data_IF_098747447319
#
_entry.id   IF_098747447319
#
_cell.length_a   1.000
_cell.length_b   1.000
_cell.length_c   1.000
_cell.angle_alpha   90.00
_cell.angle_beta   90.00
_cell.angle_gamma   90.00
#
_symmetry.space_group_name_H-M   'P 1'
#
loop_
_entity.id
_entity.type
_entity.pdbx_description
1 polymer ?
#
# COMPACT_ATOMS: atom_id res chain seq x y z
N UNK A 1 -19.24 -5.76 31.10
CA UNK A 1 -19.30 -7.20 31.91
C UNK A 1 -19.66 -8.05 31.26
N UNK A 2 -19.90 -8.67 29.88
CA UNK A 2 -20.69 -9.90 29.60
C UNK A 2 -20.25 -11.12 30.28
N UNK A 3 -20.90 -11.43 31.16
CA UNK A 3 -21.36 -12.99 31.85
C UNK A 3 -21.46 -13.87 30.78
N UNK A 4 -20.23 -13.86 30.63
CA UNK A 4 -20.66 -15.43 29.01
C UNK A 4 -21.24 -16.60 30.20
N UNK A 5 -22.31 -16.83 29.85
CA UNK A 5 -22.93 -17.93 30.79
C UNK A 5 -22.23 -19.27 30.38
N UNK A 6 -21.42 -19.41 30.88
CA UNK A 6 -20.15 -20.39 30.94
C UNK A 6 -21.10 -21.98 29.96
N UNK A 7 -20.61 -23.05 29.57
CA UNK A 7 -20.93 -24.39 28.45
C UNK A 7 -21.41 -24.94 30.05
N UNK A 8 -20.63 -24.72 31.17
CA UNK A 8 -20.40 -25.57 32.58
C UNK A 8 -21.53 -25.66 33.32
N UNK A 9 -22.36 -24.43 33.35
CA UNK A 9 -23.65 -24.02 33.74
C UNK A 9 -24.80 -24.51 32.80
N UNK A 10 -24.96 -24.71 31.84
CA UNK A 10 -25.82 -25.11 30.78
C UNK A 10 -25.76 -26.84 31.07
N UNK A 11 -24.63 -27.21 31.12
CA UNK A 11 -24.29 -28.50 31.23
C UNK A 11 -24.91 -28.88 32.71
N UNK A 12 -24.79 -28.39 33.69
CA UNK A 12 -25.64 -28.10 34.76
C UNK A 12 -27.02 -28.28 35.20
N UNK A 13 -27.41 -28.01 34.54
CA UNK A 13 -28.84 -27.68 34.16
C UNK A 13 -29.45 -28.33 33.56
N UNK A 14 -28.09 -28.87 32.55
CA UNK A 14 -29.21 -30.32 31.72
C UNK A 14 -29.18 -31.84 33.01
N UNK A 15 -28.13 -31.76 33.88
CA UNK A 15 -28.03 -32.67 34.68
C UNK A 15 -29.08 -32.77 35.52
N UNK A 16 -29.40 -31.29 36.53
CA UNK A 16 -30.69 -31.22 36.98
C UNK A 16 -31.88 -31.39 36.38
N UNK A 17 -31.95 -31.73 34.88
CA UNK A 17 -33.09 -31.85 34.44
C UNK A 17 -33.41 -33.45 33.94
N UNK A 18 -32.44 -34.38 34.05
CA UNK A 18 -31.92 -35.50 33.47
C UNK A 18 -32.21 -36.40 34.93
N UNK A 19 -31.70 -35.43 36.06
CA UNK A 19 -32.25 -36.29 37.54
C UNK A 19 -33.70 -35.95 37.77
N UNK A 20 -34.09 -35.15 37.13
CA UNK A 20 -36.18 -34.25 37.65
C UNK A 20 -36.69 -35.39 37.02
N UNK A 21 -36.17 -35.91 35.60
CA UNK A 21 -37.29 -36.92 35.00
C UNK A 21 -37.22 -38.69 35.06
N UNK A 22 -36.22 -38.80 36.16
CA UNK A 22 -36.07 -40.33 37.01
C UNK A 22 -37.00 -40.09 38.45
N UNK A 23 -36.94 -39.15 38.95
CA UNK A 23 -37.81 -38.85 40.08
C UNK A 23 -39.40 -38.33 39.69
N UNK A 24 -40.14 -38.49 41.20
CA UNK A 24 -41.59 -38.02 41.38
C UNK A 24 -41.30 -36.65 42.03
N UNK A 25 -40.89 -35.94 40.55
CA UNK A 25 -40.94 -34.35 40.56
C UNK A 25 -42.05 -33.90 40.03
N UNK A 26 -42.51 -32.49 40.68
CA UNK A 26 -44.20 -32.00 39.74
C UNK A 26 -43.47 -31.49 37.99
N UNK A 27 -44.86 -31.72 37.64
CA UNK A 27 -44.22 -31.43 35.95
C UNK A 27 -44.00 -29.71 35.89
N UNK A 28 -44.01 -28.96 37.29
CA UNK A 28 -44.41 -27.62 37.07
C UNK A 28 -42.71 -27.45 37.30
N UNK A 29 -42.14 -28.05 38.01
CA UNK A 29 -40.49 -27.57 38.52
C UNK A 29 -39.18 -28.72 37.24
N UNK A 30 -40.23 -29.50 36.66
CA UNK A 30 -39.70 -30.17 35.43
C UNK A 30 -39.46 -28.88 33.85
N UNK A 31 -40.78 -27.99 34.12
CA UNK A 31 -40.69 -27.02 32.80
C UNK A 31 -40.41 -25.76 33.52
N UNK A 32 -39.97 -25.54 34.73
CA UNK A 32 -38.97 -24.25 34.92
C UNK A 32 -37.30 -24.71 34.37
N UNK A 33 -36.99 -26.23 34.92
CA UNK A 33 -35.43 -26.65 34.47
C UNK A 33 -35.84 -26.43 32.88
N UNK A 34 -36.72 -26.93 32.63
CA UNK A 34 -36.73 -26.92 30.67
C UNK A 34 -37.01 -24.94 30.09
N UNK A 35 -37.16 -24.66 30.69
CA UNK A 35 -37.49 -22.82 30.60
C UNK A 35 -35.80 -22.59 30.58
N UNK A 36 -34.81 -22.60 32.14
CA UNK A 36 -33.53 -22.28 32.26
C UNK A 36 -32.81 -22.69 31.02
N UNK A 37 -32.82 -23.86 30.67
CA UNK A 37 -32.52 -24.78 29.54
C UNK A 37 -32.57 -24.49 28.27
N UNK A 38 -33.42 -23.59 28.05
CA UNK A 38 -33.98 -23.04 26.46
C UNK A 38 -33.14 -21.79 26.83
N UNK A 39 -33.02 -20.75 28.15
CA UNK A 39 -32.77 -19.56 27.89
C UNK A 39 -31.44 -19.59 28.17
N UNK A 40 -30.53 -20.65 28.42
CA UNK A 40 -29.35 -20.95 28.42
C UNK A 40 -28.54 -21.51 26.99
N UNK A 41 -29.24 -22.30 26.40
CA UNK A 41 -29.21 -22.88 24.54
C UNK A 41 -29.26 -21.75 23.96
N UNK A 42 -30.20 -20.40 24.23
CA UNK A 42 -30.27 -19.36 23.53
C UNK A 42 -29.06 -18.25 23.59
N UNK A 43 -28.66 -18.02 24.63
CA UNK A 43 -27.50 -17.58 25.21
C UNK A 43 -26.14 -18.24 24.73
N UNK A 44 -26.13 -19.36 24.73
CA UNK A 44 -24.93 -20.25 24.02
C UNK A 44 -24.52 -19.82 22.26
N UNK A 45 -26.28 -19.47 21.74
CA UNK A 45 -26.33 -19.86 20.55
C UNK A 45 -25.82 -18.61 20.05
N UNK A 46 -26.42 -17.60 20.69
CA UNK A 46 -25.93 -16.03 20.41
C UNK A 46 -24.45 -16.10 20.88
N UNK A 47 -23.90 -16.10 21.67
CA UNK A 47 -22.51 -16.02 22.23
C UNK A 47 -21.73 -16.68 20.67
N UNK A 48 -21.82 -17.90 20.68
CA UNK A 48 -21.09 -18.51 19.50
C UNK A 48 -21.02 -17.76 17.95
N UNK A 49 -22.39 -17.39 17.92
CA UNK A 49 -22.85 -16.61 16.74
C UNK A 49 -22.02 -15.24 16.72
N UNK A 50 -21.54 -14.55 17.67
CA UNK A 50 -20.94 -13.48 17.47
C UNK A 50 -19.22 -13.45 17.60
N UNK A 51 -18.81 -14.72 18.07
CA UNK A 51 -17.68 -15.70 18.22
C UNK A 51 -17.15 -15.61 16.65
N UNK A 52 -18.23 -16.38 16.26
CA UNK A 52 -17.99 -16.80 14.59
C UNK A 52 -17.69 -15.28 13.58
N UNK A 53 -19.12 -14.47 14.07
CA UNK A 53 -18.76 -13.03 13.26
C UNK A 53 -17.45 -12.34 13.44
N UNK A 54 -16.75 -12.50 14.79
CA UNK A 54 -15.47 -11.76 15.06
C UNK A 54 -14.25 -12.27 14.56
N UNK A 55 -14.20 -13.65 14.97
CA UNK A 55 -13.52 -14.68 13.44
C UNK A 55 -13.40 -13.96 12.06
N UNK A 56 -14.36 -14.34 11.87
CA UNK A 56 -14.51 -13.90 10.39
C UNK A 56 -14.16 -13.00 9.99
N UNK A 57 -14.78 -11.62 10.49
CA UNK A 57 -13.79 -10.41 10.55
C UNK A 57 -12.19 -10.07 11.02
N UNK A 58 -11.94 -10.97 11.31
CA UNK A 58 -10.74 -11.23 11.92
C UNK A 58 -9.20 -11.68 10.64
N UNK A 59 -9.94 -12.41 10.43
CA UNK A 59 -9.42 -13.98 9.22
C UNK A 59 -9.54 -12.32 7.89
N UNK A 60 -11.06 -12.05 7.96
CA UNK A 60 -11.22 -11.26 6.79
C UNK A 60 -10.03 -9.88 6.58
N UNK A 61 -9.40 -9.44 7.81
CA UNK A 61 -8.66 -8.26 8.32
C UNK A 61 -7.22 -8.93 7.86
N UNK A 62 -6.77 -9.84 8.30
CA UNK A 62 -5.47 -10.50 7.92
C UNK A 62 -5.06 -10.86 6.51
N UNK A 63 -6.58 -11.60 5.62
CA UNK A 63 -6.55 -11.45 4.01
C UNK A 63 -6.23 -10.41 3.50
N UNK A 64 -6.80 -9.18 4.07
CA UNK A 64 -6.66 -7.53 3.31
C UNK A 64 -5.15 -7.42 3.42
N UNK A 65 -4.94 -7.35 5.25
CA UNK A 65 -3.23 -6.74 5.29
C UNK A 65 -2.18 -7.72 4.19
N UNK A 66 -2.61 -8.77 4.37
CA UNK A 66 -1.59 -9.59 3.01
C UNK A 66 -1.89 -9.69 2.34
N UNK A 67 -3.16 -8.94 1.53
CA UNK A 67 -2.94 -8.71 0.35
C UNK A 67 -2.92 -7.47 -0.08
N UNK A 68 -2.79 -6.66 0.73
CA UNK A 68 -1.77 -5.23 0.66
C UNK A 68 -0.66 -5.23 0.80
N UNK A 69 0.17 -5.87 2.09
CA UNK A 69 1.21 -6.19 2.08
C UNK A 69 2.03 -6.71 0.77
N UNK A 70 1.48 -7.52 0.10
CA UNK A 70 1.92 -8.54 -1.66
C UNK A 70 1.70 -6.96 -1.99
N UNK A 71 1.20 -6.66 -2.12
CA UNK A 71 0.97 -5.32 -3.16
C UNK A 71 1.97 -4.27 -3.02
N UNK A 72 2.15 -4.06 -1.62
CA UNK A 72 3.42 -2.41 -1.87
C UNK A 72 4.89 -3.46 -1.22
N UNK A 73 4.78 -5.11 -1.20
CA UNK A 73 6.39 -5.45 -1.51
C UNK A 73 6.81 -5.48 -3.14
N UNK A 74 6.07 -6.37 -3.39
CA UNK A 74 5.62 -6.88 -5.01
C UNK A 74 6.45 -8.19 -4.84
N UNK A 75 6.57 -9.23 -5.72
CA UNK A 75 6.88 -10.51 -5.87
C UNK A 75 7.95 -10.67 -4.93
N UNK A 76 9.18 -9.70 -4.70
CA UNK A 76 9.99 -10.86 -3.76
C UNK A 76 9.97 -10.15 -2.18
N UNK A 77 8.84 -10.13 -2.08
CA UNK A 77 8.58 -9.46 -0.32
C UNK A 77 9.51 -8.38 -0.17
N UNK A 78 9.82 -8.19 1.49
CA UNK A 78 10.46 -6.86 1.96
C UNK A 78 11.30 -7.24 1.47
N UNK A 79 12.20 -7.78 0.82
CA UNK A 79 14.04 -7.29 0.12
C UNK A 79 13.79 -6.44 -0.99
N UNK A 80 12.84 -6.43 -1.92
CA UNK A 80 12.04 -5.46 -2.69
C UNK A 80 12.08 -4.24 -2.46
N UNK A 81 11.39 -4.04 -1.16
CA UNK A 81 11.43 -2.71 -0.37
C UNK A 81 12.55 -2.03 0.18
N UNK A 82 13.42 -3.10 0.67
CA UNK A 82 14.94 -2.48 1.39
C UNK A 82 15.72 -2.14 -0.02
N UNK A 83 15.87 -2.91 -1.22
CA UNK A 83 16.17 -2.72 -2.64
C UNK A 83 15.92 -0.91 -2.74
N UNK A 84 14.76 -1.07 -3.24
CA UNK A 84 13.79 -0.12 -3.75
C UNK A 84 14.44 1.60 -2.77
N UNK A 85 14.28 0.94 -1.47
CA UNK A 85 14.61 2.48 -0.42
C UNK A 85 16.66 2.69 -0.67
N UNK A 86 17.25 1.34 -0.69
CA UNK A 86 18.62 1.89 -1.48
C UNK A 86 18.86 2.65 -2.42
N UNK A 87 17.80 2.20 -3.62
CA UNK A 87 18.26 3.05 -5.03
C UNK A 87 17.38 4.65 -4.91
N UNK A 88 16.55 4.27 -4.22
CA UNK A 88 16.00 5.74 -4.23
C UNK A 88 17.18 6.77 -3.18
N UNK A 89 17.95 6.06 -2.13
CA UNK A 89 19.11 6.89 -1.12
C UNK A 89 19.82 7.51 -2.39
N UNK A 90 20.19 6.46 -3.34
CA UNK A 90 21.62 7.14 -4.50
C UNK A 90 21.11 7.69 -5.32
N UNK A 91 19.25 7.61 -5.47
CA UNK A 91 19.12 8.67 -6.52
C UNK A 91 19.19 9.88 -6.01
N UNK A 92 18.57 9.84 -4.43
CA UNK A 92 19.32 11.72 -3.41
C UNK A 92 20.55 11.78 -3.54
N UNK A 93 21.38 11.18 -3.36
CA UNK A 93 22.43 11.28 -3.17
C UNK A 93 23.12 12.45 -4.64
N UNK A 94 22.71 11.25 -5.25
CA UNK A 94 23.17 12.04 -7.70
C UNK A 94 22.70 13.15 -7.29
N UNK A 95 21.35 12.99 -7.25
CA UNK A 95 21.05 14.75 -7.14
C UNK A 95 21.20 15.47 -6.59
N UNK A 96 21.55 15.15 -4.93
CA UNK A 96 22.29 16.23 -4.55
C UNK A 96 24.18 16.65 -4.80
N UNK A 97 24.47 15.84 -5.39
CA UNK A 97 25.83 16.04 -5.67
C UNK A 97 25.66 17.31 -6.98
N UNK A 98 24.62 16.56 -8.14
CA UNK A 98 24.53 17.27 -9.10
C UNK A 98 23.78 19.00 -8.75
N UNK A 99 23.32 19.09 -7.64
CA UNK A 99 22.99 20.48 -7.56
C UNK A 99 23.95 21.04 -6.71
N UNK A 100 25.18 20.48 -6.01
CA UNK A 100 26.56 20.86 -5.37
C UNK A 100 27.37 21.45 -6.44
N UNK A 101 27.64 20.72 -7.09
CA UNK A 101 28.26 21.18 -8.47
C UNK A 101 27.41 22.30 -9.32
N UNK A 102 26.07 22.49 -9.74
CA UNK A 102 25.54 23.56 -10.47
C UNK A 102 25.71 24.79 -9.09
N UNK A 103 25.44 24.54 -7.78
CA UNK A 103 25.71 25.54 -7.09
C UNK A 103 27.39 26.32 -6.77
N UNK A 104 28.12 25.39 -7.15
CA UNK A 104 29.03 25.67 -7.28
C UNK A 104 29.70 26.52 -8.86
N UNK A 105 29.18 25.96 -9.74
CA UNK A 105 29.41 26.56 -10.89
C UNK A 105 29.04 28.14 -10.95
N UNK A 106 27.86 28.38 -10.17
CA UNK A 106 27.25 29.92 -9.99
C UNK A 106 28.17 30.21 -9.26
N UNK A 107 28.86 29.76 -8.12
CA UNK A 107 29.80 30.98 -7.14
C UNK A 107 31.01 30.94 -7.91
N UNK A 108 31.53 30.11 -8.95
CA UNK A 108 32.69 30.46 -9.94
C UNK A 108 32.23 31.57 -10.57
N UNK A 109 31.30 31.66 -11.62
CA UNK A 109 31.10 32.64 -12.34
C UNK A 109 30.88 33.83 -11.72
N UNK A 110 29.91 33.73 -10.21
CA UNK A 110 29.64 35.33 -9.66
C UNK A 110 31.12 35.59 -9.22
N UNK A 111 32.37 34.99 -8.84
CA UNK A 111 33.35 35.35 -8.33
C UNK A 111 34.36 35.88 -9.12
N UNK A 112 34.18 35.52 -10.55
CA UNK A 112 34.74 35.88 -11.72
C UNK A 112 34.69 37.74 -12.27
N UNK A 113 35.62 38.00 -12.43
CA UNK A 113 36.16 39.18 -12.37
C UNK A 113 35.56 39.37 -14.55
N UNK A 114 35.20 38.59 -15.47
CA UNK A 114 34.65 38.73 -16.41
C UNK A 114 33.67 38.78 -16.37
N UNK A 115 33.62 40.40 -16.46
CA UNK A 115 31.87 41.38 -16.74
C UNK A 115 31.67 41.08 -18.09
N UNK A 116 30.83 40.14 -18.66
CA UNK A 116 30.18 40.01 -19.80
C UNK A 116 29.23 40.39 -19.56
N UNK A 117 29.09 42.06 -20.22
CA UNK A 117 28.19 42.84 -20.55
C UNK A 117 26.60 41.98 -21.08
N UNK A 118 26.62 40.81 -21.53
CA UNK A 118 25.39 40.48 -22.40
C UNK A 118 25.58 38.73 -22.45
N UNK A 119 25.15 38.28 -21.20
CA UNK A 119 25.38 37.27 -20.95
C UNK A 119 23.66 36.94 -21.64
N UNK A 120 23.80 36.67 -23.02
CA UNK A 120 22.41 36.72 -23.62
C UNK A 120 22.19 37.10 -25.47
N UNK A 121 23.67 37.38 -26.00
CA UNK A 121 23.58 37.44 -27.39
C UNK A 121 25.02 36.71 -27.68
N UNK A 122 25.27 36.12 -28.70
CA UNK A 122 25.64 35.01 -29.65
C UNK A 122 27.59 35.34 -30.07
N UNK A 123 28.05 35.29 -28.59
CA UNK A 123 29.37 35.33 -28.11
C UNK A 123 29.73 34.08 -27.16
N UNK A 124 30.58 33.53 -27.43
CA UNK A 124 30.57 32.04 -27.26
C UNK A 124 31.02 31.71 -25.50
N UNK A 125 30.08 31.67 -24.64
CA UNK A 125 29.56 31.68 -23.24
C UNK A 125 29.78 30.25 -23.35
N UNK A 126 30.04 29.20 -24.57
CA UNK A 126 29.80 27.83 -24.45
C UNK A 126 30.97 27.45 -23.47
N UNK A 127 32.48 28.26 -23.35
CA UNK A 127 33.03 28.42 -22.75
C UNK A 127 32.91 29.27 -21.11
N UNK A 128 31.44 29.18 -20.77
CA UNK A 128 30.98 29.79 -19.71
C UNK A 128 31.06 28.35 -18.93
N UNK A 129 31.26 28.21 -17.37
CA UNK A 129 31.17 27.04 -16.43
C UNK A 129 29.52 27.16 -16.44
N UNK A 130 28.93 28.46 -16.12
CA UNK A 130 27.54 28.05 -15.68
C UNK A 130 26.89 27.21 -16.97
N UNK A 131 27.13 27.97 -18.14
CA UNK A 131 26.63 27.42 -19.37
C UNK A 131 26.63 25.67 -19.11
N UNK A 132 27.60 25.64 -19.39
CA UNK A 132 27.84 24.02 -19.54
C UNK A 132 27.03 23.25 -18.32
N UNK A 133 27.36 23.40 -17.16
CA UNK A 133 27.08 22.90 -16.34
C UNK A 133 25.40 22.60 -16.36
N UNK A 134 24.75 23.91 -16.46
CA UNK A 134 23.48 23.70 -16.68
C UNK A 134 22.83 23.06 -18.51
N UNK A 135 23.62 22.93 -19.12
CA UNK A 135 23.50 21.79 -19.91
C UNK A 135 23.73 20.25 -20.26
N UNK A 136 24.26 20.09 -19.22
CA UNK A 136 24.46 18.91 -18.43
C UNK A 136 24.01 18.26 -17.09
N UNK A 137 22.49 18.12 -16.67
CA UNK A 137 21.82 18.01 -15.78
C UNK A 137 21.31 16.29 -15.62
N UNK A 138 22.08 15.26 -15.73
CA UNK A 138 21.93 13.70 -16.14
C UNK A 138 20.69 13.25 -15.27
N UNK A 139 21.11 13.94 -14.05
CA UNK A 139 20.44 13.17 -13.22
C UNK A 139 19.37 13.51 -12.34
N UNK A 140 19.11 15.27 -13.11
CA UNK A 140 17.72 15.62 -13.17
C UNK A 140 16.99 15.25 -14.30
N UNK A 141 17.87 14.67 -15.90
CA UNK A 141 17.27 14.69 -16.67
C UNK A 141 16.64 13.19 -16.65
N UNK A 142 17.51 12.04 -16.04
CA UNK A 142 17.20 11.16 -15.79
C UNK A 142 15.64 10.80 -14.80
N UNK A 143 15.60 11.54 -14.00
CA UNK A 143 14.57 12.34 -12.47
C UNK A 143 13.41 12.10 -13.60
N UNK A 144 13.25 13.62 -14.62
CA UNK A 144 11.97 13.75 -15.42
C UNK A 144 11.90 12.88 -16.29
N UNK A 145 12.58 12.04 -16.34
CA UNK A 145 12.17 11.08 -17.78
C UNK A 145 11.46 9.83 -17.17
N UNK A 146 11.69 9.68 -15.61
CA UNK A 146 11.00 8.25 -14.96
C UNK A 146 9.89 9.34 -14.55
N UNK A 147 9.82 10.53 -13.91
CA UNK A 147 8.56 11.34 -13.47
C UNK A 147 7.55 10.64 -15.09
N UNK A 148 8.19 10.81 -16.82
CA UNK A 148 7.11 11.17 -17.41
C UNK A 148 6.57 9.44 -17.31
N UNK A 149 7.47 8.60 -17.08
CA UNK A 149 7.06 7.12 -17.48
C UNK A 149 6.39 6.57 -16.31
N UNK A 150 6.03 7.49 -15.22
CA UNK A 150 5.15 6.87 -14.10
C UNK A 150 3.90 7.75 -14.43
N UNK A 151 3.96 9.00 -14.96
CA UNK A 151 2.57 9.56 -15.41
C UNK A 151 1.88 8.83 -16.50
N UNK A 152 2.46 8.06 -17.41
CA UNK A 152 1.55 6.89 -18.08
C UNK A 152 1.36 5.75 -17.33
N UNK A 153 1.99 5.16 -16.55
CA UNK A 153 1.77 4.11 -15.16
C UNK A 153 0.07 4.21 -15.10
N UNK A 154 0.04 5.48 -14.23
CA UNK A 154 -1.16 6.29 -13.72
C UNK A 154 -1.90 6.28 -14.37
N UNK A 155 -1.65 7.01 -16.08
CA UNK A 155 -2.63 6.90 -16.69
C UNK A 155 -3.74 6.05 -17.28
N UNK A 156 -2.45 4.88 -17.19
CA UNK A 156 -2.96 3.30 -17.61
C UNK A 156 -3.92 2.86 -16.50
N UNK A 157 -3.76 3.13 -15.45
CA UNK A 157 -4.85 2.39 -14.26
C UNK A 157 -6.32 3.18 -14.15
N UNK A 158 -6.53 5.00 -14.71
CA UNK A 158 -7.00 5.53 -15.06
C UNK A 158 -7.74 5.40 -16.39
N UNK A 159 -7.57 4.89 -17.06
CA UNK A 159 -8.12 4.70 -18.30
C UNK A 159 -8.65 3.14 -18.51
N UNK A 160 -8.18 1.92 -17.73
CA UNK A 160 -8.25 0.79 -17.50
C UNK A 160 -9.97 0.82 -16.39
N UNK A 161 -10.16 2.30 -15.38
CA UNK A 161 -11.28 2.34 -14.59
C UNK A 161 -12.21 2.74 -15.60
N UNK A 162 -11.80 3.49 -16.54
CA UNK A 162 -12.84 4.63 -17.36
C UNK A 162 -13.36 3.57 -18.24
N UNK A 163 -12.93 2.66 -18.20
CA UNK A 163 -12.95 1.48 -19.97
C UNK A 163 -13.68 0.31 -19.50
N UNK A 164 -14.98 -0.06 -19.60
CA UNK A 164 -15.29 -1.34 -19.31
C UNK A 164 -15.21 -2.37 -20.47
N UNK A 165 -13.87 -2.84 -20.82
CA UNK A 165 -13.66 -3.78 -22.14
C UNK A 165 -12.76 -4.80 -21.78
N UNK A 166 -12.79 -5.88 -22.73
CA UNK A 166 -11.87 -6.73 -22.74
C UNK A 166 -10.67 -6.60 -23.52
N UNK A 167 -10.43 -5.59 -23.77
CA UNK A 167 -9.09 -4.55 -24.38
C UNK A 167 -8.03 -4.26 -23.30
N UNK A 168 -8.35 -5.01 -22.50
CA UNK A 168 -6.60 -4.49 -21.23
C UNK A 168 -5.67 -4.96 -21.04
N UNK A 169 -5.75 -5.90 -22.29
CA UNK A 169 -4.09 -6.27 -22.74
C UNK A 169 -3.88 -5.38 -23.56
N UNK A 170 -4.11 -4.82 -24.92
CA UNK A 170 -3.89 -3.46 -25.86
C UNK A 170 -3.48 -2.22 -24.28
N UNK A 171 -4.52 -1.92 -23.65
CA UNK A 171 -3.92 -0.73 -23.01
C UNK A 171 -2.90 -1.18 -22.20
N UNK A 172 -2.64 -2.45 -21.26
CA UNK A 172 -1.07 -2.68 -20.85
C UNK A 172 0.06 -2.32 -22.20
N UNK A 173 0.15 -3.28 -22.92
CA UNK A 173 0.97 -3.27 -23.76
C UNK A 173 1.63 -1.50 -24.42
N UNK A 174 0.64 -0.70 -24.21
CA UNK A 174 0.69 0.71 -25.33
C UNK A 174 1.37 1.38 -24.04
N UNK A 175 0.71 1.30 -22.79
CA UNK A 175 0.79 2.52 -21.56
C UNK A 175 2.32 1.74 -20.83
N UNK A 176 2.59 0.15 -20.87
CA UNK A 176 4.01 -0.19 -20.43
C UNK A 176 4.99 0.03 -21.51
N UNK A 177 4.99 -0.09 -22.80
CA UNK A 177 5.81 0.03 -23.79
C UNK A 177 6.21 1.51 -23.91
N UNK A 178 4.98 2.21 -23.86
CA UNK A 178 5.56 3.55 -24.06
C UNK A 178 6.28 4.25 -22.68
N UNK A 179 6.15 4.40 -21.50
CA UNK A 179 7.00 3.97 -19.92
C UNK A 179 8.03 3.33 -20.37
N UNK A 180 8.25 2.26 -20.87
CA UNK A 180 9.71 1.70 -20.86
C UNK A 180 10.48 2.14 -22.17
N UNK A 181 10.16 2.75 -23.43
CA UNK A 181 10.91 3.55 -24.10
C UNK A 181 11.59 4.82 -23.68
N UNK A 182 10.58 5.53 -22.96
CA UNK A 182 11.18 6.88 -21.62
C UNK A 182 12.22 6.41 -21.10
N UNK A 183 11.90 4.98 -19.91
CA UNK A 183 13.41 4.70 -19.26
C UNK A 183 14.33 4.54 -19.98
N UNK A 184 14.22 3.95 -21.12
CA UNK A 184 15.79 3.75 -22.39
C UNK A 184 16.24 4.89 -22.82
N UNK A 185 15.93 5.94 -22.23
CA UNK A 185 16.25 7.11 -23.65
C UNK A 185 15.61 7.21 -24.69
N UNK A 186 14.75 6.51 -25.12
CA UNK A 186 13.96 6.72 -26.44
C UNK A 186 12.86 7.71 -26.36
N UNK A 187 13.54 9.10 -26.91
CA UNK A 187 12.59 10.02 -27.27
C UNK A 187 12.09 9.73 -28.49
N UNK A 188 10.84 10.60 -29.24
CA UNK A 188 10.13 10.62 -29.97
C UNK A 188 10.44 10.55 -31.24
#
# INVERSE_FOLDING_TARGET
MSDSLNNKELVAVGHQFAKAMSADTPIIDMAKIVSRLAERLDCTTAALREMTKQRDASEQAERVWETAMMQACGEDGPKSVADKFAALEAKCAALAAENAALKSAIQTHSESIHFFDLCGKDDPCSTDDVCMALSETPDTDAYLTEVRAQVWIEAKALAKSAIASDSVDHIDFLFDGKAAQLRQGGAE
#
